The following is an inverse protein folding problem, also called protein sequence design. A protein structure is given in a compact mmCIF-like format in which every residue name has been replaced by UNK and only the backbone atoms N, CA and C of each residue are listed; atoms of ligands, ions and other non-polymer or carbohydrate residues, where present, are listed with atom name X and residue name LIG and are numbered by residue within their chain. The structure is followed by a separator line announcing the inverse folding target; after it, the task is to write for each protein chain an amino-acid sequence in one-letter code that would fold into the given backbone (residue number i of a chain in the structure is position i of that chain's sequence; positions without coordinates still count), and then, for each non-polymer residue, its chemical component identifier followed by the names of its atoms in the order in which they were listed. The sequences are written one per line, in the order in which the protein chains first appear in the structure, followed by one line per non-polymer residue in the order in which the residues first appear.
data_IF_366853722462
#
_entry.id   IF_366853722462
#
_cell.length_a   1.000
_cell.length_b   1.000
_cell.length_c   1.000
_cell.angle_alpha   90.00
_cell.angle_beta   90.00
_cell.angle_gamma   90.00
#
_symmetry.space_group_name_H-M   'P 1'
#
loop_
_entity.id
_entity.type
_entity.pdbx_description
1 polymer ?
#
# COMPACT_ATOMS: atom_id res chain seq x y z
N UNK A 1 6.38 7.57 -9.09
CA UNK A 1 5.24 7.32 -8.32
C UNK A 1 4.65 8.27 -7.44
N UNK A 2 3.53 8.62 -7.72
CA UNK A 2 2.76 9.94 -7.11
C UNK A 2 2.65 9.48 -5.52
N UNK A 3 2.61 10.86 -4.57
CA UNK A 3 2.00 10.75 -2.98
C UNK A 3 1.48 11.58 -2.91
N UNK A 4 -0.10 11.78 -1.84
CA UNK A 4 -0.51 12.46 -1.86
C UNK A 4 -1.08 12.03 -0.22
N UNK A 5 -1.08 12.85 0.87
CA UNK A 5 -1.64 12.68 1.84
C UNK A 5 -1.49 10.99 2.87
N UNK A 6 0.12 10.73 2.42
CA UNK A 6 0.30 8.90 2.46
C UNK A 6 -0.41 8.13 1.60
N UNK A 7 -1.25 8.36 0.71
CA UNK A 7 -1.37 7.50 -0.53
C UNK A 7 -0.69 7.63 -1.57
N UNK A 8 -0.39 6.52 -2.11
CA UNK A 8 0.65 6.19 -3.35
C UNK A 8 -0.32 5.70 -4.27
N UNK A 9 0.33 6.11 -5.39
CA UNK A 9 -0.29 5.55 -7.01
C UNK A 9 0.58 4.90 -8.11
N UNK A 10 0.38 4.16 -9.11
CA UNK A 10 0.88 3.44 -10.02
C UNK A 10 0.07 4.46 -10.77
N UNK A 11 0.81 4.61 -12.25
CA UNK A 11 0.10 4.70 -13.53
C UNK A 11 0.83 4.61 -14.49
N UNK A 12 -0.17 4.05 -15.41
CA UNK A 12 0.00 3.67 -16.48
C UNK A 12 -0.54 4.32 -17.62
N UNK A 13 0.23 4.47 -19.18
CA UNK A 13 -0.36 4.66 -20.32
C UNK A 13 -1.51 4.02 -20.53
N UNK A 14 -2.75 4.44 -21.01
CA UNK A 14 -3.57 3.71 -21.97
C UNK A 14 -3.58 4.21 -23.56
N UNK A 15 -2.80 3.25 -24.49
CA UNK A 15 -2.51 3.79 -25.39
C UNK A 15 -3.78 3.88 -26.45
N UNK A 16 -5.21 2.92 -26.00
CA UNK A 16 -6.41 3.08 -26.55
C UNK A 16 -7.01 4.19 -26.70
N UNK A 17 -6.73 4.45 -25.16
CA UNK A 17 -7.53 5.94 -24.73
C UNK A 17 -6.75 6.59 -24.66
N UNK A 18 -5.49 6.82 -25.18
CA UNK A 18 -4.57 8.12 -24.96
C UNK A 18 -4.62 8.96 -23.61
N UNK A 19 -5.02 8.01 -22.82
CA UNK A 19 -4.61 9.30 -21.51
C UNK A 19 -4.03 8.23 -20.33
N UNK A 20 -3.27 9.14 -19.43
CA UNK A 20 -2.67 8.34 -18.27
C UNK A 20 -3.74 7.80 -17.23
N UNK A 21 -3.68 6.39 -16.67
CA UNK A 21 -4.48 5.97 -16.12
C UNK A 21 -4.10 5.52 -14.67
N UNK A 22 -4.35 5.99 -13.40
CA UNK A 22 -3.59 6.11 -12.17
C UNK A 22 -4.62 5.31 -11.32
N UNK A 23 -3.81 4.46 -10.24
CA UNK A 23 -4.59 3.34 -9.32
C UNK A 23 -3.83 3.88 -8.11
N UNK A 24 -4.53 3.91 -6.97
CA UNK A 24 -3.64 3.96 -5.61
C UNK A 24 -3.54 2.57 -5.25
N UNK A 25 -2.44 2.53 -4.57
CA UNK A 25 -1.95 1.26 -3.82
C UNK A 25 -1.90 1.44 -2.44
N UNK A 26 -2.13 -0.50 -2.20
CA UNK A 26 -1.84 -0.02 -0.61
C UNK A 26 -3.37 0.34 0.27
N UNK A 27 -4.39 0.32 -0.75
CA UNK A 27 -5.72 0.74 -0.30
C UNK A 27 -6.28 -1.17 -0.68
N UNK A 28 -7.62 -1.20 0.14
CA UNK A 28 -8.41 -2.10 -0.04
C UNK A 28 -9.56 -1.56 -0.99
N UNK A 29 -10.25 -0.54 -0.69
CA UNK A 29 -10.79 0.02 -1.86
C UNK A 29 -10.33 0.36 -3.52
N UNK A 30 -10.89 0.35 -4.16
CA UNK A 30 -10.27 0.55 -5.80
C UNK A 30 -10.41 2.34 -5.88
N UNK A 31 -9.65 2.87 -5.91
CA UNK A 31 -9.53 4.26 -5.78
C UNK A 31 -8.31 4.66 -7.40
N UNK A 32 -9.39 4.89 -8.28
CA UNK A 32 -8.51 5.28 -9.66
C UNK A 32 -8.80 6.97 -10.58
N UNK A 33 -8.21 7.15 -11.01
CA UNK A 33 -8.20 8.39 -11.42
C UNK A 33 -7.05 8.74 -12.92
N UNK A 34 -7.71 9.38 -13.40
CA UNK A 34 -7.11 10.00 -15.16
C UNK A 34 -6.81 11.08 -15.44
N UNK A 35 -5.76 11.02 -16.56
CA UNK A 35 -5.47 12.53 -16.71
C UNK A 35 -4.91 12.23 -18.58
N UNK A 36 -4.80 13.70 -19.15
CA UNK A 36 -4.12 13.69 -20.66
C UNK A 36 -2.73 14.41 -20.22
N UNK A 37 -2.45 14.83 -19.43
CA UNK A 37 -1.46 16.09 -18.45
C UNK A 37 -0.91 15.27 -16.67
N UNK A 38 0.19 15.73 -16.79
CA UNK A 38 0.82 15.41 -15.29
C UNK A 38 0.23 16.43 -14.28
N UNK A 39 0.00 17.37 -14.81
CA UNK A 39 -0.70 18.86 -13.95
C UNK A 39 -1.93 17.59 -14.06
N UNK A 40 -3.14 17.20 -14.61
CA UNK A 40 -4.50 17.06 -14.72
C UNK A 40 -4.29 15.49 -13.34
N UNK A 41 -3.57 14.55 -14.02
CA UNK A 41 -2.97 13.65 -13.09
C UNK A 41 -2.82 14.07 -11.69
N UNK A 42 -2.10 14.80 -11.71
CA UNK A 42 -1.93 15.26 -10.00
C UNK A 42 -3.04 15.75 -9.44
N UNK A 43 -3.80 16.80 -10.04
CA UNK A 43 -5.50 17.55 -9.65
C UNK A 43 -6.41 15.93 -9.57
N UNK A 44 -6.21 15.38 -10.44
CA UNK A 44 -6.98 14.27 -10.27
C UNK A 44 -6.79 12.70 -9.15
N UNK A 45 -5.44 13.52 -8.97
CA UNK A 45 -5.41 12.04 -7.95
C UNK A 45 -5.39 12.58 -6.53
N UNK A 46 -4.83 13.91 -6.40
CA UNK A 46 -5.62 14.51 -5.00
C UNK A 46 -7.36 14.40 -4.81
N UNK A 47 -7.82 15.23 -5.68
CA UNK A 47 -9.65 15.04 -5.64
C UNK A 47 -10.07 13.53 -5.13
N UNK A 48 -9.34 12.46 -6.13
CA UNK A 48 -9.64 11.14 -5.75
C UNK A 48 -9.99 10.77 -4.48
N UNK A 49 -8.48 11.06 -3.86
CA UNK A 49 -8.54 11.07 -2.18
C UNK A 49 -8.90 11.65 -1.17
N UNK A 50 -9.13 12.96 -1.71
CA UNK A 50 -10.01 13.72 -0.90
C UNK A 50 -11.60 13.23 -1.02
N UNK A 51 -12.23 12.84 -2.11
CA UNK A 51 -13.35 12.22 -1.80
C UNK A 51 -13.62 10.93 -1.50
N UNK A 52 -12.85 10.47 -1.49
CA UNK A 52 -12.20 9.07 -0.75
C UNK A 52 -12.77 9.41 0.66
N UNK A 53 -11.64 9.88 1.54
CA UNK A 53 -12.09 10.66 2.45
C UNK A 53 -12.99 11.13 2.89
N UNK A 54 -13.62 11.60 2.06
CA UNK A 54 -14.95 12.37 2.83
C UNK A 54 -16.36 10.92 2.62
N UNK A 55 -16.26 10.31 1.53
CA UNK A 55 -16.86 9.09 1.58
C UNK A 55 -16.57 8.36 2.68
N UNK A 56 -15.63 8.01 3.31
CA UNK A 56 -15.22 7.13 4.51
C UNK A 56 -15.69 7.78 5.51
N UNK A 57 -15.76 9.52 5.83
CA UNK A 57 -15.93 10.17 6.83
C UNK A 57 -18.12 9.94 7.06
N UNK A 58 -18.59 9.71 5.77
CA UNK A 58 -20.06 10.04 5.87
C UNK A 58 -20.09 8.76 6.36
N UNK A 59 -19.60 7.45 5.71
CA UNK A 59 -20.25 6.17 5.94
C UNK A 59 -19.66 5.98 7.30
N UNK A 60 -18.96 6.68 8.19
CA UNK A 60 -18.45 6.25 9.55
C UNK A 60 -17.46 5.40 9.12
N UNK A 61 -16.58 4.91 8.25
CA UNK A 61 -15.74 3.91 8.20
C UNK A 61 -14.17 4.87 8.40
N UNK A 62 -13.67 4.38 9.24
CA UNK A 62 -12.00 4.34 8.92
C UNK A 62 -11.22 4.17 7.83
N UNK A 63 -10.99 4.93 7.14
CA UNK A 63 -10.18 5.10 5.63
C UNK A 63 -9.60 4.16 5.64
N UNK A 64 -9.45 3.40 4.63
CA UNK A 64 -7.87 2.35 4.31
C UNK A 64 -6.44 2.88 4.91
N UNK A 65 -6.02 2.74 6.15
CA UNK A 65 -4.78 2.76 6.26
C UNK A 65 -4.11 2.24 5.46
N UNK A 66 -3.44 3.05 4.56
CA UNK A 66 -2.64 2.43 3.67
C UNK A 66 -1.38 1.42 3.96
N UNK A 67 -1.04 1.71 5.38
CA UNK A 67 0.00 0.59 5.51
C UNK A 67 0.08 0.56 7.47
N UNK A 68 -1.37 -0.66 7.90
CA UNK A 68 -1.32 -0.81 9.29
C UNK A 68 -0.32 -0.84 10.23
N UNK A 69 1.23 -1.25 9.25
CA UNK A 69 1.63 -2.10 10.00
C UNK A 69 1.54 -3.53 10.63
N UNK A 70 0.38 -4.10 10.67
CA UNK A 70 -0.31 -5.23 10.69
C UNK A 70 -0.10 -5.98 9.58
N UNK A 71 0.90 -7.44 9.27
CA UNK A 71 1.32 -8.16 8.31
C UNK A 71 0.18 -9.68 9.32
N UNK A 72 -0.96 -10.02 8.72
CA UNK A 72 -1.42 -10.91 9.01
C UNK A 72 -0.69 -12.41 7.46
N UNK A 73 0.26 -12.94 8.12
CA UNK A 73 0.92 -13.56 7.64
C UNK A 73 0.90 -15.30 7.53
N UNK A 74 0.29 -15.84 6.42
CA UNK A 74 0.22 -17.59 6.74
C UNK A 74 1.69 -18.27 6.00
N UNK A 75 2.51 -18.93 6.74
CA UNK A 75 3.54 -19.57 5.91
C UNK A 75 3.47 -20.95 6.39
N UNK A 76 4.15 -21.85 5.68
CA UNK A 76 4.35 -23.64 5.91
C UNK A 76 4.92 -23.87 7.29
N UNK A 77 4.53 -24.71 8.30
CA UNK A 77 5.04 -24.86 9.31
C UNK A 77 6.43 -25.06 9.19
N UNK A 78 6.80 -25.85 8.39
CA UNK A 78 8.22 -26.21 8.33
C UNK A 78 9.48 -24.50 8.17
N UNK A 79 8.58 -23.68 7.00
CA UNK A 79 9.52 -22.39 7.25
C UNK A 79 9.23 -21.06 8.60
N UNK A 80 7.93 -21.79 9.55
CA UNK A 80 7.84 -21.04 10.83
C UNK A 80 8.83 -21.39 11.81
N UNK A 81 8.35 -22.93 11.68
CA UNK A 81 9.90 -23.32 12.63
C UNK A 81 11.37 -22.88 12.35
N UNK A 82 12.06 -22.86 10.72
CA UNK A 82 12.90 -22.23 10.61
C UNK A 82 13.14 -20.87 11.39
N UNK A 83 12.31 -20.05 10.59
CA UNK A 83 12.02 -18.60 11.24
C UNK A 83 12.09 -18.58 13.02
N UNK A 84 11.16 -19.49 13.67
CA UNK A 84 11.43 -19.19 15.15
C UNK A 84 13.07 -19.83 15.66
N UNK A 85 13.71 -20.58 15.52
CA UNK A 85 14.76 -20.99 15.73
C UNK A 85 15.80 -19.64 15.12
N UNK A 86 15.84 -19.76 13.92
CA UNK A 86 17.09 -18.16 13.65
C UNK A 86 16.76 -16.70 14.54
N UNK A 87 15.63 -16.49 14.95
CA UNK A 87 14.99 -15.78 15.84
C UNK A 87 15.43 -15.87 17.21
N UNK A 88 15.59 -16.83 17.82
CA UNK A 88 16.07 -17.36 19.08
C UNK A 88 17.20 -17.74 19.21
N UNK A 89 17.98 -18.24 18.01
CA UNK A 89 19.68 -17.95 18.25
C UNK A 89 19.86 -16.66 18.25
N UNK A 90 19.25 -15.79 17.57
CA UNK A 90 19.90 -14.37 17.29
C UNK A 90 18.92 -13.11 18.86
N UNK A 91 18.50 -13.97 19.81
CA UNK A 91 17.85 -13.62 20.73
C UNK A 91 16.50 -12.37 20.88
N UNK A 92 15.83 -12.69 19.57
CA UNK A 92 14.78 -11.91 19.06
C UNK A 92 13.54 -12.40 18.89
N UNK A 93 12.58 -11.67 19.54
CA UNK A 93 11.13 -12.08 18.89
C UNK A 93 10.92 -12.63 17.58
N UNK A 94 10.09 -13.67 17.27
CA UNK A 94 9.79 -13.89 15.58
C UNK A 94 9.59 -12.29 14.84
N UNK A 95 8.66 -11.58 15.71
CA UNK A 95 8.15 -10.68 15.03
C UNK A 95 9.46 -9.12 14.52
N UNK A 96 10.12 -9.87 15.55
CA UNK A 96 11.31 -8.19 15.01
C UNK A 96 11.80 -8.97 14.11
N UNK A 97 12.27 -10.21 14.24
CA UNK A 97 12.91 -11.26 13.35
C UNK A 97 12.64 -10.98 11.45
N UNK A 98 11.29 -10.95 11.87
CA UNK A 98 10.48 -10.82 10.47
C UNK A 98 10.67 -9.43 9.99
N UNK A 99 10.32 -8.73 11.16
CA UNK A 99 10.34 -6.83 10.78
C UNK A 99 11.79 -6.72 9.88
N UNK A 100 12.57 -6.86 10.70
CA UNK A 100 14.31 -7.16 10.07
C UNK A 100 14.57 -7.39 8.63
N UNK A 101 14.03 -9.01 8.68
CA UNK A 101 14.32 -9.68 7.44
C UNK A 101 13.33 -9.01 6.20
N UNK A 102 12.65 -8.28 6.16
CA UNK A 102 11.23 -7.50 5.71
C UNK A 102 12.71 -5.82 5.40
N UNK A 103 12.97 -5.13 6.62
CA UNK A 103 13.58 -3.99 6.09
C UNK A 103 14.46 -4.49 5.33
N UNK A 104 15.83 -5.69 5.40
CA UNK A 104 17.08 -5.76 4.44
C UNK A 104 16.29 -6.38 3.37
N UNK A 105 15.18 -7.45 3.09
CA UNK A 105 14.54 -7.32 2.01
C UNK A 105 13.85 -6.10 0.91
N UNK A 106 13.58 -4.96 1.63
CA UNK A 106 13.39 -3.68 0.97
C UNK A 106 14.01 -2.89 1.10
N UNK A 107 15.83 -2.77 1.55
CA UNK A 107 16.48 -1.49 1.04
C UNK A 107 16.99 -2.33 -0.27
#
# INVERSE_FOLDING_TARGET
MMEYGGYRARVMFDDDAEVFHGEVVGTRDVITFQGTSVPELRDAFAASIDEYLKVCAERGRTPDKVYSGKIPLRIRPELHRAATESATAEGKSLNAWLAEAVENAVR
#
